data_IF_452090829663
#
_entry.id   IF_452090829663
#
_cell.length_a   1.000
_cell.length_b   1.000
_cell.length_c   1.000
_cell.angle_alpha   90.00
_cell.angle_beta   90.00
_cell.angle_gamma   90.00
#
_symmetry.space_group_name_H-M   'P 1'
#
loop_
_entity.id
_entity.type
_entity.pdbx_description
1 polymer ?
#
# COMPACT_ATOMS: atom_id res chain seq x y z
N UNK A 1 5.44 -33.32 -14.44
CA UNK A 1 5.94 -33.14 -15.34
C UNK A 1 4.49 -32.15 -16.10
N UNK A 2 4.89 -31.05 -16.74
CA UNK A 2 3.89 -30.17 -17.20
C UNK A 2 3.04 -30.92 -17.97
N UNK A 3 1.65 -30.68 -17.90
CA UNK A 3 0.74 -31.38 -19.32
C UNK A 3 -0.53 -30.53 -19.31
N UNK A 4 -0.68 -30.56 -20.51
CA UNK A 4 -1.79 -29.38 -20.78
C UNK A 4 -1.81 -27.61 -21.74
N UNK A 5 -2.54 -27.25 -21.48
CA UNK A 5 -2.60 -25.84 -22.03
C UNK A 5 -1.35 -25.50 -22.20
N UNK A 6 -0.59 -25.41 -20.90
CA UNK A 6 0.74 -24.93 -20.61
C UNK A 6 2.09 -25.56 -21.49
N UNK A 7 1.62 -26.59 -21.40
CA UNK A 7 2.68 -27.98 -22.12
C UNK A 7 2.47 -27.81 -23.56
N UNK A 8 1.74 -27.11 -24.23
CA UNK A 8 1.00 -27.37 -25.75
C UNK A 8 1.97 -25.81 -25.80
N UNK A 9 1.61 -25.08 -25.43
CA UNK A 9 1.80 -23.43 -26.27
C UNK A 9 3.11 -23.37 -26.11
N UNK A 10 4.09 -23.91 -24.98
CA UNK A 10 5.53 -23.99 -24.91
C UNK A 10 5.68 -25.36 -26.26
N UNK A 11 5.33 -26.10 -26.30
CA UNK A 11 5.40 -27.25 -27.33
C UNK A 11 5.89 -26.58 -28.80
N UNK A 12 4.74 -25.44 -28.70
CA UNK A 12 4.17 -24.73 -30.04
C UNK A 12 5.90 -23.87 -30.61
N UNK A 13 6.03 -22.91 -29.58
CA UNK A 13 6.80 -22.18 -29.75
C UNK A 13 7.87 -22.47 -29.00
N UNK A 14 8.35 -23.70 -28.72
CA UNK A 14 9.81 -24.03 -28.03
C UNK A 14 10.67 -23.20 -27.91
N UNK A 15 11.36 -22.82 -29.65
CA UNK A 15 12.72 -22.06 -29.56
C UNK A 15 12.40 -20.83 -29.21
N UNK A 16 11.08 -20.33 -29.20
CA UNK A 16 11.02 -18.74 -28.80
C UNK A 16 11.28 -18.46 -27.21
N UNK A 17 10.35 -19.45 -26.32
CA UNK A 17 10.63 -19.41 -25.01
C UNK A 17 11.98 -20.01 -24.63
N UNK A 18 12.91 -20.75 -25.31
CA UNK A 18 14.11 -21.39 -24.53
C UNK A 18 14.96 -20.27 -25.06
N UNK A 19 14.68 -19.73 -25.97
CA UNK A 19 15.59 -18.38 -26.07
C UNK A 19 15.63 -17.07 -25.27
N UNK A 20 14.36 -17.04 -24.77
CA UNK A 20 13.82 -15.99 -23.85
C UNK A 20 14.82 -16.32 -22.51
N UNK A 21 14.36 -17.67 -21.91
CA UNK A 21 14.97 -18.08 -20.88
C UNK A 21 16.26 -18.16 -20.87
N UNK A 22 16.86 -18.51 -21.98
CA UNK A 22 18.78 -18.13 -21.92
C UNK A 22 18.86 -16.72 -22.03
N UNK A 23 18.27 -15.98 -23.05
CA UNK A 23 18.49 -14.20 -22.67
C UNK A 23 18.62 -14.41 -21.21
N UNK A 24 16.98 -14.62 -20.35
CA UNK A 24 17.28 -14.29 -18.99
C UNK A 24 18.58 -15.11 -18.02
N UNK A 25 18.75 -15.83 -18.45
CA UNK A 25 20.08 -16.51 -17.88
C UNK A 25 21.46 -15.87 -18.14
N UNK A 26 21.58 -15.79 -19.23
CA UNK A 26 22.79 -14.62 -19.40
C UNK A 26 23.10 -13.45 -18.52
N UNK A 27 21.96 -12.65 -18.25
CA UNK A 27 21.73 -11.57 -17.49
C UNK A 27 21.66 -11.76 -16.49
N UNK A 28 20.99 -13.01 -15.58
CA UNK A 28 21.17 -13.29 -13.74
C UNK A 28 21.57 -14.97 -14.27
N UNK A 29 23.02 -15.00 -14.06
CA UNK A 29 23.00 -16.24 -13.48
C UNK A 29 22.66 -17.25 -12.44
N UNK A 30 22.10 -16.25 -11.51
CA UNK A 30 21.03 -17.16 -10.66
C UNK A 30 20.16 -17.72 -10.57
N UNK A 31 19.35 -17.44 -11.71
CA UNK A 31 18.23 -18.04 -12.28
C UNK A 31 18.34 -19.60 -13.06
N UNK A 32 18.47 -20.50 -11.79
CA UNK A 32 18.61 -21.61 -11.56
C UNK A 32 17.23 -22.49 -12.84
N UNK A 33 17.78 -23.04 -13.54
CA UNK A 33 16.91 -24.11 -14.74
C UNK A 33 15.96 -24.80 -13.92
N UNK A 34 15.99 -25.45 -13.10
CA UNK A 34 15.48 -26.42 -11.86
C UNK A 34 14.19 -25.83 -11.04
N UNK A 35 15.04 -24.16 -10.43
CA UNK A 35 13.51 -23.22 -9.78
C UNK A 35 13.17 -23.09 -11.34
N UNK A 36 13.26 -22.45 -12.03
CA UNK A 36 12.41 -22.21 -13.11
C UNK A 36 11.80 -23.54 -13.42
N UNK A 37 11.91 -24.24 -14.42
CA UNK A 37 11.04 -25.51 -14.30
C UNK A 37 10.18 -25.59 -13.38
N UNK A 38 10.41 -25.74 -11.83
CA UNK A 38 9.56 -26.36 -10.69
C UNK A 38 8.58 -25.23 -10.48
N UNK A 39 8.76 -23.82 -11.29
CA UNK A 39 8.09 -22.82 -11.09
C UNK A 39 6.74 -22.90 -11.98
N UNK A 40 7.51 -23.00 -13.38
CA UNK A 40 6.55 -23.44 -14.39
C UNK A 40 5.87 -24.51 -14.05
N UNK A 41 5.64 -25.17 -13.19
CA UNK A 41 5.10 -26.54 -13.42
C UNK A 41 4.01 -26.30 -11.58
N UNK A 42 4.52 -25.88 -11.09
CA UNK A 42 3.65 -25.77 -9.54
C UNK A 42 2.68 -24.67 -9.78
N UNK A 43 3.08 -23.49 -9.86
CA UNK A 43 2.57 -22.51 -10.24
C UNK A 43 2.17 -21.42 -11.79
N UNK A 44 2.69 -21.61 -12.55
CA UNK A 44 2.50 -20.81 -13.79
C UNK A 44 1.24 -22.06 -14.49
N UNK A 45 1.51 -23.43 -14.40
CA UNK A 45 0.85 -24.50 -15.08
C UNK A 45 -0.93 -24.25 -14.40
N UNK A 46 -1.02 -24.62 -13.02
CA UNK A 46 -2.17 -24.31 -12.53
C UNK A 46 -2.89 -22.89 -12.46
N UNK A 47 -2.34 -21.89 -12.93
CA UNK A 47 -2.75 -20.44 -13.20
C UNK A 47 -3.07 -20.60 -15.27
N UNK A 48 -2.52 -20.96 -15.44
CA UNK A 48 -2.62 -21.21 -17.41
C UNK A 48 -3.66 -22.06 -17.58
N UNK A 49 -4.13 -22.98 -16.83
CA UNK A 49 -5.20 -24.22 -16.87
C UNK A 49 -6.87 -23.22 -16.04
N UNK A 50 -6.09 -22.49 -14.93
CA UNK A 50 -7.52 -21.70 -14.76
C UNK A 50 -8.14 -20.50 -15.93
N UNK A 51 -6.78 -19.73 -16.58
CA UNK A 51 -7.24 -18.90 -17.72
C UNK A 51 -7.85 -19.73 -18.91
N UNK A 52 -7.18 -21.15 -19.26
CA UNK A 52 -7.52 -21.38 -20.59
C UNK A 52 -9.62 -22.12 -20.24
N UNK A 53 -9.36 -22.03 -18.72
CA UNK A 53 -10.71 -22.51 -18.39
C UNK A 53 -12.41 -21.37 -18.08
N UNK A 54 -10.95 -20.10 -18.49
CA UNK A 54 -12.18 -18.57 -18.43
C UNK A 54 -12.19 -18.33 -19.86
N UNK A 55 -11.27 -18.23 -21.03
CA UNK A 55 -11.29 -18.03 -22.35
C UNK A 55 -9.93 -18.84 -22.74
N UNK A 56 -10.22 -20.36 -23.33
CA UNK A 56 -9.49 -21.05 -24.31
C UNK A 56 -8.78 -20.16 -25.49
N UNK A 57 -8.83 -18.71 -25.85
CA UNK A 57 -8.62 -18.16 -26.92
C UNK A 57 -7.56 -17.46 -26.70
N UNK A 58 -6.96 -16.90 -25.70
CA UNK A 58 -6.28 -16.50 -24.95
C UNK A 58 -5.17 -16.79 -24.59
N UNK A 59 -5.14 -17.99 -24.76
CA UNK A 59 -4.26 -18.59 -23.78
C UNK A 59 -2.38 -18.52 -24.54
N UNK A 60 -2.32 -18.19 -25.49
CA UNK A 60 -0.62 -18.50 -25.73
C UNK A 60 -0.59 -16.43 -25.39
N UNK A 61 -1.49 -15.38 -25.54
CA UNK A 61 -1.06 -14.11 -25.17
C UNK A 61 -1.17 -14.05 -23.50
N UNK A 62 -1.78 -15.24 -22.81
CA UNK A 62 -1.62 -15.64 -21.03
C UNK A 62 -0.02 -15.76 -20.81
N UNK A 63 -0.02 -16.94 -21.41
CA UNK A 63 1.69 -17.82 -21.50
C UNK A 63 2.59 -17.28 -21.54
N UNK A 64 2.67 -15.81 -22.90
CA UNK A 64 3.84 -15.11 -23.08
C UNK A 64 3.42 -14.09 -22.11
N UNK A 65 2.62 -13.20 -21.80
CA UNK A 65 2.69 -12.51 -20.84
C UNK A 65 3.25 -12.90 -19.18
N UNK A 66 3.15 -13.85 -19.06
CA UNK A 66 3.37 -14.96 -17.54
C UNK A 66 4.56 -15.32 -17.57
N UNK A 67 4.87 -16.15 -18.56
CA UNK A 67 6.25 -15.98 -18.54
C UNK A 67 7.12 -15.28 -18.94
N UNK A 68 7.55 -13.86 -19.25
CA UNK A 68 8.15 -13.13 -19.30
C UNK A 68 8.40 -12.40 -18.16
N UNK A 69 7.14 -12.17 -17.12
CA UNK A 69 7.07 -11.82 -16.21
C UNK A 69 7.52 -12.38 -15.20
N UNK A 70 7.13 -13.55 -15.24
CA UNK A 70 7.90 -14.64 -14.30
C UNK A 70 9.54 -14.52 -13.99
N UNK A 71 10.28 -14.23 -15.62
CA UNK A 71 11.35 -14.28 -15.80
C UNK A 71 12.03 -13.19 -14.42
N UNK A 72 11.31 -12.00 -15.09
CA UNK A 72 11.69 -10.45 -14.31
C UNK A 72 11.73 -10.75 -13.09
N UNK A 73 10.75 -11.59 -11.94
CA UNK A 73 9.98 -11.61 -11.10
C UNK A 73 11.20 -12.03 -10.36
N UNK A 74 11.47 -13.21 -10.93
CA UNK A 74 12.64 -14.27 -10.45
C UNK A 74 14.04 -13.97 -10.70
N UNK A 75 14.61 -12.88 -11.02
CA UNK A 75 15.53 -11.93 -11.70
C UNK A 75 15.47 -11.28 -10.33
N UNK A 76 14.38 -10.81 -9.77
CA UNK A 76 14.05 -9.96 -8.58
C UNK A 76 13.97 -10.46 -7.60
N UNK A 77 14.54 -11.55 -7.45
CA UNK A 77 14.29 -12.58 -5.74
C UNK A 77 13.01 -12.41 -5.96
N UNK A 78 12.13 -11.87 -6.07
CA UNK A 78 10.20 -11.47 -5.94
C UNK A 78 9.58 -12.87 -6.31
N UNK A 79 10.13 -14.15 -6.77
CA UNK A 79 9.47 -15.40 -7.21
C UNK A 79 10.49 -16.37 -6.63
N UNK A 80 10.02 -17.54 -6.75
CA UNK A 80 11.15 -19.45 -6.20
C UNK A 80 10.83 -19.10 -4.68
N UNK A 81 12.25 -20.53 -4.52
CA UNK A 81 11.95 -21.24 -3.34
C UNK A 81 12.89 -20.30 -2.19
N UNK A 82 13.79 -18.88 -2.51
CA UNK A 82 14.84 -18.42 -2.12
C UNK A 82 14.08 -16.43 -2.24
N UNK A 83 12.56 -16.80 -2.35
CA UNK A 83 12.28 -15.44 -2.66
C UNK A 83 12.17 -14.42 -1.39
N UNK A 84 12.52 -13.45 -1.56
CA UNK A 84 12.46 -12.35 0.10
C UNK A 84 10.86 -11.82 -0.16
N UNK A 85 9.75 -11.93 -1.19
CA UNK A 85 8.33 -11.93 -1.09
C UNK A 85 7.80 -12.55 -1.16
N UNK A 86 7.70 -14.19 0.01
CA UNK A 86 7.02 -14.93 -0.45
C UNK A 86 5.51 -14.84 -0.58
N UNK A 87 4.95 -13.74 -0.33
CA UNK A 87 3.23 -13.12 -1.02
C UNK A 87 3.05 -13.17 -2.04
N UNK A 88 4.17 -12.84 -3.06
CA UNK A 88 3.80 -12.28 -4.12
C UNK A 88 3.79 -14.21 -4.87
N UNK A 89 4.63 -14.92 -4.79
CA UNK A 89 4.13 -16.39 -4.63
C UNK A 89 3.03 -16.86 -4.38
N UNK A 90 2.18 -17.11 -3.10
CA UNK A 90 1.59 -17.04 -2.63
C UNK A 90 0.32 -16.20 -3.77
N UNK A 91 -0.10 -14.98 -4.09
CA UNK A 91 -0.68 -14.61 -4.74
C UNK A 91 -0.83 -14.96 -6.20
N UNK A 92 0.19 -15.52 -6.58
CA UNK A 92 0.65 -16.30 -7.88
C UNK A 92 -0.12 -17.49 -8.06
N UNK A 93 -0.37 -18.02 -6.89
CA UNK A 93 -1.21 -18.92 -7.06
C UNK A 93 -2.53 -19.72 -6.33
N UNK A 94 -2.71 -18.63 -5.42
CA UNK A 94 -4.20 -18.24 -4.69
C UNK A 94 -4.80 -17.11 -5.43
N UNK A 95 -4.72 -16.26 -5.66
CA UNK A 95 -5.24 -14.91 -5.99
C UNK A 95 -5.31 -14.96 -7.70
N UNK A 96 -4.46 -14.88 -8.40
CA UNK A 96 -4.24 -14.76 -10.12
C UNK A 96 -5.45 -15.64 -10.52
N UNK A 97 -5.37 -17.22 -10.13
CA UNK A 97 -6.37 -18.51 -10.74
C UNK A 97 -7.34 -18.04 -9.94
N UNK A 98 -8.09 -17.39 -9.37
CA UNK A 98 -9.19 -17.12 -8.77
C UNK A 98 -9.77 -16.18 -9.76
N UNK A 99 -8.62 -14.85 -10.12
CA UNK A 99 -9.53 -13.79 -10.66
C UNK A 99 -8.98 -14.23 -12.11
N UNK A 100 -8.89 -15.87 -13.19
CA UNK A 100 -8.90 -15.87 -14.30
C UNK A 100 -9.36 -15.16 -15.61
N UNK A 101 -11.01 -14.80 -15.08
CA UNK A 101 -11.55 -13.95 -16.12
C UNK A 101 -11.34 -12.70 -15.99
N UNK A 102 -10.74 -12.11 -15.01
CA UNK A 102 -9.33 -10.77 -15.18
C UNK A 102 -8.79 -10.58 -16.05
N UNK A 103 -7.58 -11.39 -15.46
CA UNK A 103 -6.47 -12.18 -15.89
C UNK A 103 -6.47 -12.16 -17.77
N UNK A 104 -7.34 -12.83 -17.92
CA UNK A 104 -7.32 -13.13 -19.86
C UNK A 104 -7.37 -11.80 -20.47
N UNK A 105 -8.52 -11.17 -19.98
CA UNK A 105 -8.23 -9.42 -20.49
C UNK A 105 -7.21 -9.05 -20.88
N UNK A 106 -6.63 -8.79 -19.55
CA UNK A 106 -5.25 -8.12 -19.71
C UNK A 106 -4.35 -8.64 -18.45
N UNK A 107 -3.27 -9.87 -19.06
CA UNK A 107 -2.15 -10.72 -18.36
C UNK A 107 -1.60 -10.25 -17.64
N UNK A 108 -0.84 -9.11 -18.57
CA UNK A 108 0.62 -8.59 -17.95
C UNK A 108 0.12 -7.54 -17.21
N UNK A 109 -1.13 -6.68 -17.52
CA UNK A 109 -1.67 -5.61 -16.16
C UNK A 109 -1.48 -6.29 -14.93
N UNK A 110 -2.92 -6.66 -15.01
CA UNK A 110 -3.12 -7.90 -14.05
C UNK A 110 -2.35 -8.53 -13.15
N UNK A 111 -1.72 -9.35 -13.35
CA UNK A 111 -0.19 -9.90 -12.66
C UNK A 111 0.72 -8.92 -12.37
N UNK A 112 1.39 -7.87 -13.41
CA UNK A 112 2.50 -7.25 -12.75
C UNK A 112 1.45 -6.28 -11.85
N UNK A 113 0.29 -5.71 -11.79
CA UNK A 113 -0.14 -4.75 -10.66
C UNK A 113 0.17 -5.38 -9.64
N UNK A 114 -0.80 -6.82 -9.39
CA UNK A 114 -1.08 -7.38 -8.11
C UNK A 114 0.91 -7.65 -7.39
N UNK A 115 1.52 -7.96 -8.59
CA UNK A 115 2.85 -8.20 -8.15
C UNK A 115 3.26 -7.07 -7.57
N UNK A 116 3.51 -5.92 -8.38
CA UNK A 116 3.98 -4.91 -7.36
C UNK A 116 3.25 -4.00 -6.62
N UNK A 117 2.13 -4.38 -6.32
CA UNK A 117 1.22 -4.06 -5.14
C UNK A 117 1.86 -4.42 -3.72
N UNK A 118 2.04 -5.62 -3.61
CA UNK A 118 2.48 -6.96 -3.03
C UNK A 118 4.23 -6.50 -2.80
N UNK A 119 5.00 -6.02 -3.61
CA UNK A 119 6.06 -5.91 -3.77
C UNK A 119 6.33 -4.65 -2.57
N UNK A 120 5.87 -3.60 -2.97
CA UNK A 120 5.60 -2.17 -2.64
C UNK A 120 4.80 -2.31 -1.36
N UNK A 121 3.50 -2.59 -0.81
CA UNK A 121 3.49 -3.14 0.72
C UNK A 121 3.67 -3.88 1.73
N UNK A 122 5.39 -4.72 0.94
CA UNK A 122 5.76 -5.39 1.76
C UNK A 122 7.02 -4.68 1.77
N UNK A 123 7.62 -3.58 1.67
CA UNK A 123 8.64 -2.44 1.92
C UNK A 123 8.08 -1.57 3.22
N UNK A 124 6.58 -1.71 3.21
CA UNK A 124 6.60 -0.89 4.99
C UNK A 124 5.73 -2.21 5.74
N UNK A 125 6.30 -3.41 5.54
CA UNK A 125 5.75 -4.58 6.26
C UNK A 125 4.71 -5.47 6.00
N UNK A 126 5.49 -6.69 5.88
CA UNK A 126 4.48 -8.19 6.02
C UNK A 126 2.89 -8.11 5.66
N UNK A 127 3.03 -7.44 7.32
CA UNK A 127 1.43 -7.30 7.66
C UNK A 127 0.37 -6.71 6.83
N UNK A 128 0.99 -5.90 6.35
CA UNK A 128 0.09 -4.84 5.36
C UNK A 128 -0.21 -5.68 3.83
N UNK A 129 0.72 -6.19 3.43
CA UNK A 129 0.96 -7.10 2.21
C UNK A 129 -0.56 -7.82 2.29
N UNK A 130 -0.14 -9.00 3.65
CA UNK A 130 -1.00 -9.94 3.61
C UNK A 130 -2.42 -9.65 3.91
N UNK A 131 -2.59 -8.30 4.87
CA UNK A 131 -4.26 -7.84 4.60
C UNK A 131 -4.62 -7.37 3.12
N UNK A 132 -3.79 -6.78 3.11
CA UNK A 132 -4.22 -6.35 1.20
C UNK A 132 -4.77 -7.40 0.15
N UNK A 133 -3.96 -8.81 0.12
CA UNK A 133 -3.72 -9.88 -0.45
C UNK A 133 -5.03 -10.49 0.22
N UNK A 134 -5.49 -10.51 1.66
CA UNK A 134 -6.89 -11.13 1.95
C UNK A 134 -7.94 -10.40 1.69
N UNK A 135 -7.68 -9.29 1.28
CA UNK A 135 -9.43 -8.41 0.80
C UNK A 135 -9.36 -8.16 -0.70
N UNK A 136 -8.04 -8.53 -1.30
CA UNK A 136 -8.51 -8.87 -2.36
C UNK A 136 -9.09 -10.22 -3.28
N UNK A 137 -8.69 -10.89 -1.99
CA UNK A 137 -8.97 -12.23 -2.48
C UNK A 137 -10.34 -12.23 -2.22
N UNK A 138 -11.47 -11.05 -1.33
CA UNK A 138 -12.97 -10.95 -0.94
C UNK A 138 -13.51 -9.92 -1.41
N UNK A 139 -12.72 -9.01 -2.47
CA UNK A 139 -12.96 -7.90 -3.28
C UNK A 139 -13.17 -8.53 -4.85
N UNK A 140 -12.36 -9.69 -5.30
CA UNK A 140 -12.35 -10.03 -6.89
C UNK A 140 -13.80 -10.38 -7.20
N UNK A 141 -14.50 -11.41 -6.36
CA UNK A 141 -15.35 -11.77 -7.03
C UNK A 141 -16.69 -10.64 -7.49
N UNK A 142 -16.52 -9.17 -6.76
CA UNK A 142 -17.14 -8.44 -6.47
C UNK A 142 -16.88 -7.55 -8.42
N UNK A 143 -15.44 -7.63 -8.76
CA UNK A 143 -15.00 -6.75 -9.92
C UNK A 143 -15.75 -7.33 -11.26
N UNK A 144 -16.14 -6.63 -11.54
CA UNK A 144 -16.54 -6.91 -13.72
C UNK A 144 -15.46 -7.06 -14.29
N UNK A 145 -14.07 -6.01 -14.10
CA UNK A 145 -13.32 -6.15 -15.21
C UNK A 145 -12.00 -5.58 -14.25
N UNK A 146 -11.02 -5.48 -14.62
CA UNK A 146 -9.74 -5.07 -14.72
C UNK A 146 -9.48 -3.87 -14.03
N UNK A 147 -10.07 -2.75 -14.79
CA UNK A 147 -10.16 -1.13 -14.08
C UNK A 147 -10.43 -1.30 -12.86
N UNK A 148 -11.89 -2.13 -12.53
CA UNK A 148 -12.11 -1.81 -11.32
C UNK A 148 -11.47 -2.86 -10.47
N UNK A 149 -10.84 -3.82 -10.79
CA UNK A 149 -10.72 -4.64 -9.78
C UNK A 149 -8.83 -4.07 -9.50
N UNK A 150 -8.65 -3.17 -10.27
CA UNK A 150 -7.12 -2.20 -9.66
C UNK A 150 -7.79 -1.07 -9.01
N UNK A 151 -8.01 -0.52 -9.46
CA UNK A 151 -9.20 0.76 -8.46
C UNK A 151 -9.43 0.43 -6.82
N UNK A 152 -10.38 -0.91 -7.28
CA UNK A 152 -10.24 -1.66 -5.76
C UNK A 152 -9.00 -1.94 -4.70
N UNK A 153 -8.25 -2.58 -5.36
CA UNK A 153 -6.28 -2.75 -4.97
C UNK A 153 -6.29 -0.95 -4.59
N UNK A 154 -6.30 -0.22 -5.27
CA UNK A 154 -5.89 0.97 -4.83
C UNK A 154 -6.37 0.95 -3.33
N UNK A 155 -7.48 1.20 -3.28
CA UNK A 155 -8.22 1.71 -1.91
C UNK A 155 -7.99 0.40 -0.99
N UNK A 156 -7.83 -1.04 -1.49
CA UNK A 156 -7.35 -1.77 0.38
C UNK A 156 -5.87 -1.94 0.48
N UNK A 157 -5.19 -0.73 -0.84
CA UNK A 157 -3.30 -0.63 -0.41
C UNK A 157 -3.33 0.35 0.24
N UNK A 158 -4.31 1.89 0.54
CA UNK A 158 -4.39 2.52 1.50
C UNK A 158 -5.06 1.95 3.27
N UNK A 159 -5.75 1.40 2.56
CA UNK A 159 -6.72 0.77 3.91
C UNK A 159 -5.46 -0.05 4.89
N UNK A 160 -4.89 -0.56 4.20
CA UNK A 160 -3.63 -1.70 4.27
C UNK A 160 -2.54 -0.75 5.61
N UNK A 161 -2.48 0.35 5.21
CA UNK A 161 -1.73 0.98 5.68
C UNK A 161 -0.92 2.59 5.31
N UNK A 162 -1.13 2.42 4.08
CA UNK A 162 -0.51 3.60 3.19
C UNK A 162 -1.14 4.32 3.12
N UNK A 163 -0.97 5.56 4.08
CA UNK A 163 -1.79 7.04 4.13
C UNK A 163 -1.29 7.68 2.89
N UNK A 164 -0.27 7.38 2.39
CA UNK A 164 0.24 8.22 0.90
C UNK A 164 -0.46 7.72 -0.33
N UNK A 165 -1.75 7.17 -0.15
CA UNK A 165 -2.40 6.54 -0.88
C UNK A 165 -3.69 7.57 -0.85
N UNK A 166 -3.62 7.80 0.12
CA UNK A 166 -5.49 8.25 0.56
C UNK A 166 -5.89 9.34 -0.76
N UNK A 167 -5.15 10.02 -1.34
CA UNK A 167 -6.00 11.26 -1.95
C UNK A 167 -6.00 10.57 -3.36
N UNK A 168 -5.18 9.23 -3.74
CA UNK A 168 -5.43 8.89 -4.98
C UNK A 168 -6.44 7.48 -4.91
N UNK A 169 -6.27 7.28 -4.08
CA UNK A 169 -7.80 5.95 -3.60
C UNK A 169 -8.78 6.79 -3.49
N UNK A 170 -9.08 7.84 -2.62
CA UNK A 170 -10.33 8.46 -2.58
C UNK A 170 -10.79 9.18 -4.21
N UNK A 171 -9.69 9.59 -4.63
CA UNK A 171 -10.15 9.74 -6.52
C UNK A 171 -10.51 8.62 -6.72
N UNK A 172 -10.08 7.25 -7.02
CA UNK A 172 -10.45 6.06 -7.62
C UNK A 172 -11.71 5.75 -6.96
N UNK A 173 -11.97 5.89 -5.55
CA UNK A 173 -12.97 5.34 -4.91
C UNK A 173 -14.15 6.22 -5.01
N UNK A 174 -14.49 7.46 -5.50
CA UNK A 174 -15.21 8.24 -6.09
C UNK A 174 -16.24 7.21 -7.69
N UNK A 175 -15.04 6.64 -8.38
CA UNK A 175 -15.34 6.27 -9.39
C UNK A 175 -16.13 4.92 -9.50
N UNK A 176 -15.83 4.14 -8.26
CA UNK A 176 -16.52 2.62 -8.47
C UNK A 176 -17.77 2.19 -8.09
N UNK A 177 -18.46 1.05 -8.57
CA UNK A 177 -20.11 0.92 -8.12
C UNK A 177 -20.23 1.11 -6.77
N UNK A 178 -21.60 1.68 -6.60
CA UNK A 178 -21.64 2.06 -4.97
C UNK A 178 -21.57 1.05 -4.31
N UNK A 179 -21.84 -0.45 -4.70
CA UNK A 179 -21.78 -1.63 -3.77
C UNK A 179 -20.54 -1.77 -3.42
N UNK A 180 -19.16 -1.66 -4.52
CA UNK A 180 -17.62 -1.61 -4.05
C UNK A 180 -17.31 -0.27 -3.32
N UNK A 181 -17.92 0.64 -3.56
CA UNK A 181 -17.88 1.83 -2.11
C UNK A 181 -17.82 0.92 -0.68
N UNK A 182 -19.06 0.58 -0.44
CA UNK A 182 -19.10 -0.01 0.58
C UNK A 182 -18.12 -1.08 0.91
N UNK A 183 -18.17 -2.16 0.05
CA UNK A 183 -17.16 -2.94 0.47
C UNK A 183 -15.57 -3.19 0.37
N UNK A 184 -14.78 -2.11 -0.62
CA UNK A 184 -13.68 -1.82 -0.08
C UNK A 184 -13.34 -1.09 1.25
N UNK A 185 -14.06 -0.37 1.98
CA UNK A 185 -14.51 0.04 3.08
C UNK A 185 -14.84 -0.55 4.29
N UNK A 186 -14.84 -1.75 4.09
CA UNK A 186 -15.17 -3.12 4.80
C UNK A 186 -16.80 -2.53 5.71
N UNK A 187 -17.88 -2.01 4.58
CA UNK A 187 -18.87 -1.79 5.00
C UNK A 187 -19.64 -3.01 4.40
N UNK A 188 -20.98 -2.97 5.08
CA UNK A 188 -22.08 -4.32 4.21
C UNK A 188 -22.59 -2.91 3.86
N UNK A 189 -23.19 -3.38 2.22
CA UNK A 189 -23.83 -2.75 1.26
C UNK A 189 -25.65 -2.99 2.00
N UNK A 190 -25.96 -1.40 2.04
CA UNK A 190 -27.45 -1.18 2.19
C UNK A 190 -27.39 -1.33 3.80
N UNK A 191 -26.87 -1.13 4.81
CA UNK A 191 -27.06 -1.05 6.01
C UNK A 191 -26.61 -0.10 6.59
N UNK A 192 -26.11 1.37 6.17
CA UNK A 192 -25.20 2.77 6.44
C UNK A 192 -25.51 3.72 5.45
N UNK A 193 -24.21 4.54 6.42
CA UNK A 193 -24.53 5.98 5.68
C UNK A 193 -24.57 5.58 3.38
N UNK A 194 -25.19 6.82 3.00
CA UNK A 194 -25.24 6.55 1.21
C UNK A 194 -23.46 7.12 1.18
N UNK A 195 -23.28 7.05 -0.07
CA UNK A 195 -21.97 7.31 -0.75
C UNK A 195 -21.30 8.32 -0.78
N UNK A 196 -22.60 9.51 -0.31
CA UNK A 196 -22.18 10.87 0.15
C UNK A 196 -21.84 10.91 1.29
N UNK A 197 -22.71 10.51 2.44
CA UNK A 197 -22.22 10.67 3.48
C UNK A 197 -20.67 9.92 3.85
N UNK A 198 -20.52 9.02 3.24
CA UNK A 198 -19.25 8.11 3.40
C UNK A 198 -18.38 9.23 2.39
N UNK A 199 -18.54 9.75 1.48
CA UNK A 199 -17.45 11.11 1.11
C UNK A 199 -17.27 12.07 2.15
N UNK A 200 -18.63 12.42 2.47
CA UNK A 200 -18.55 13.42 3.63
C UNK A 200 -17.76 13.00 4.97
N UNK A 201 -17.62 11.90 5.33
CA UNK A 201 -16.83 11.00 6.75
C UNK A 201 -15.51 10.84 6.09
N UNK A 202 -15.16 10.61 4.72
CA UNK A 202 -13.89 10.46 4.70
C UNK A 202 -13.06 11.96 4.02
N UNK A 203 -13.89 12.88 3.77
CA UNK A 203 -13.00 14.49 3.84
C UNK A 203 -12.41 14.57 5.71
N UNK A 204 -12.65 14.19 6.80
CA UNK A 204 -11.49 14.12 7.98
C UNK A 204 -10.97 12.59 7.86
N UNK A 205 -9.28 12.89 7.88
CA UNK A 205 -8.43 11.84 7.59
C UNK A 205 -8.51 10.93 8.79
N UNK A 206 -9.23 10.92 10.16
CA UNK A 206 -9.34 10.22 10.96
C UNK A 206 -10.49 10.04 11.64
N UNK A 207 -11.81 10.12 11.01
CA UNK A 207 -12.91 9.68 10.52
C UNK A 207 -13.18 8.49 10.76
N UNK A 208 -13.42 7.45 11.29
CA UNK A 208 -13.29 6.10 10.72
C UNK A 208 -14.73 5.96 9.71
N UNK A 209 -14.62 5.84 8.62
CA UNK A 209 -16.31 5.12 8.19
C UNK A 209 -16.96 4.49 8.62
N UNK A 210 -16.39 3.21 9.04
CA UNK A 210 -17.98 2.36 9.56
C UNK A 210 -18.38 3.08 11.08
N UNK A 211 -17.73 4.19 11.66
CA UNK A 211 -18.72 5.00 12.89
C UNK A 211 -19.47 5.44 12.56
N UNK A 212 -20.89 5.89 13.18
CA UNK A 212 -21.55 6.75 13.24
C UNK A 212 -20.88 8.06 14.11
N UNK A 213 -21.26 9.01 13.07
CA UNK A 213 -20.02 10.27 13.51
C UNK A 213 -20.64 11.33 14.58
N UNK A 214 -21.66 10.53 15.73
CA UNK A 214 -22.11 11.00 16.98
C UNK A 214 -21.53 10.25 17.76
N UNK A 215 -20.10 9.66 17.99
CA UNK A 215 -19.56 9.35 18.81
C UNK A 215 -18.47 10.29 19.46
N UNK A 216 -18.57 10.59 20.72
CA UNK A 216 -17.64 11.17 21.16
C UNK A 216 -16.34 11.50 21.16
N UNK A 217 -15.56 12.38 20.69
CA UNK A 217 -14.69 12.77 19.78
C UNK A 217 -13.72 13.21 20.77
N UNK A 218 -12.20 12.12 20.77
CA UNK A 218 -11.33 12.61 21.68
C UNK A 218 -9.92 13.07 21.00
N UNK A 219 -9.22 13.43 22.17
CA UNK A 219 -7.05 13.74 21.38
C UNK A 219 -6.32 12.57 21.66
N UNK A 220 -6.22 11.50 20.52
CA UNK A 220 -5.54 10.57 21.33
C UNK A 220 -4.10 10.90 20.24
N UNK A 221 -2.58 10.39 20.87
CA UNK A 221 -1.81 9.64 20.24
C UNK A 221 -1.60 9.05 19.14
N UNK A 222 -1.62 8.81 17.69
CA UNK A 222 -2.50 8.30 16.27
C UNK A 222 -1.09 7.67 16.27
N UNK A 223 0.01 7.82 16.37
CA UNK A 223 1.13 7.51 15.42
C UNK A 223 2.53 7.70 16.03
N UNK A 224 3.29 6.89 15.47
CA UNK A 224 4.95 7.20 16.23
C UNK A 224 5.84 6.64 14.97
N UNK A 225 6.98 7.66 14.37
CA UNK A 225 7.50 7.56 13.08
C UNK A 225 8.71 7.98 13.08
N UNK A 226 9.28 7.38 12.31
CA UNK A 226 11.14 7.20 11.94
C UNK A 226 11.77 6.60 13.12
N UNK A 227 12.94 7.37 14.05
CA UNK A 227 13.87 6.74 14.75
C UNK A 227 15.25 7.05 14.22
N UNK A 228 16.32 6.57 14.61
CA UNK A 228 16.96 6.41 14.25
C UNK A 228 17.51 5.74 13.32
N UNK A 229 18.55 6.23 12.59
CA UNK A 229 19.00 5.55 10.87
C UNK A 229 19.55 4.77 11.81
N UNK A 230 20.81 4.40 12.77
CA UNK A 230 21.90 3.27 13.09
C UNK A 230 21.00 2.59 14.08
N UNK A 231 19.84 2.60 13.94
CA UNK A 231 18.90 1.58 14.43
C UNK A 231 17.67 1.17 13.24
N UNK A 232 18.12 1.65 12.09
CA UNK A 232 17.55 1.01 10.60
C UNK A 232 15.93 2.40 10.98
N UNK A 233 16.19 3.51 11.91
CA UNK A 233 15.39 4.47 11.20
C UNK A 233 15.72 5.53 10.00
N UNK A 234 15.09 6.90 10.10
CA UNK A 234 15.53 7.81 8.89
C UNK A 234 16.16 8.69 9.05
N UNK A 235 15.97 8.74 10.47
CA UNK A 235 16.74 10.41 10.62
C UNK A 235 17.88 10.05 11.45
N UNK A 236 19.29 11.28 11.10
CA UNK A 236 20.55 11.31 11.99
C UNK A 236 20.55 12.11 13.18
N UNK A 237 19.74 12.99 12.82
CA UNK A 237 19.04 13.81 14.39
C UNK A 237 17.97 13.82 14.51
N UNK A 238 17.70 14.23 15.61
CA UNK A 238 15.98 14.31 16.24
C UNK A 238 16.05 15.63 15.36
N UNK A 239 14.30 15.57 14.38
CA UNK A 239 13.90 16.12 13.22
C UNK A 239 13.39 17.19 14.14
N UNK A 240 13.43 17.97 13.22
CA UNK A 240 12.30 19.12 13.10
C UNK A 240 11.35 18.97 12.08
N UNK A 241 10.31 19.95 12.66
CA UNK A 241 9.15 19.64 11.70
C UNK A 241 8.01 21.03 11.27
N UNK A 242 7.60 21.31 10.37
CA UNK A 242 7.56 22.33 9.38
C UNK A 242 5.77 21.95 8.85
N UNK A 243 5.10 22.99 8.69
CA UNK A 243 3.88 22.47 7.92
C UNK A 243 4.11 23.51 7.16
N UNK A 244 3.79 23.19 5.44
CA UNK A 244 3.60 23.55 4.19
C UNK A 244 2.47 23.28 3.50
N UNK A 245 1.37 24.25 3.18
CA UNK A 245 0.49 23.73 2.30
C UNK A 245 -0.05 22.74 2.49
N UNK A 246 -0.27 22.90 3.50
CA UNK A 246 -1.66 21.40 4.38
C UNK A 246 -0.82 20.17 4.46
N UNK A 247 0.88 20.35 4.57
CA UNK A 247 1.30 19.14 4.49
C UNK A 247 2.34 19.39 5.44
N UNK A 248 2.22 18.13 6.21
CA UNK A 248 3.77 17.89 7.10
C UNK A 248 4.60 17.65 6.68
N UNK A 249 5.93 17.95 7.51
CA UNK A 249 8.03 17.73 6.86
C UNK A 249 8.12 17.68 8.12
N UNK A 250 8.84 16.47 8.09
CA UNK A 250 10.19 16.15 9.28
C UNK A 250 11.31 16.12 8.51
N UNK A 251 12.19 16.98 9.11
CA UNK A 251 13.93 16.84 8.52
C UNK A 251 14.36 17.12 9.43
N UNK A 252 15.72 16.63 9.05
CA UNK A 252 17.01 16.49 9.65
C UNK A 252 18.10 17.08 8.81
N UNK A 253 19.61 17.25 9.55
CA UNK A 253 20.50 18.45 8.90
C UNK A 253 20.88 18.06 7.42
N UNK A 254 20.00 16.73 7.00
CA UNK A 254 20.64 16.34 5.49
C UNK A 254 19.44 16.11 4.70
N UNK A 255 18.39 16.17 5.35
CA UNK A 255 17.24 15.15 5.02
C UNK A 255 15.97 15.65 5.08
N UNK A 256 14.81 15.66 4.55
CA UNK A 256 13.30 15.99 4.77
C UNK A 256 12.62 15.04 4.40
N UNK A 257 11.58 14.72 4.80
CA UNK A 257 10.81 13.58 4.31
C UNK A 257 9.12 14.26 4.47
N UNK A 258 7.93 13.89 4.15
CA UNK A 258 6.83 14.14 4.05
C UNK A 258 5.67 13.14 5.15
N UNK A 259 5.30 13.96 5.92
CA UNK A 259 4.59 12.95 6.96
C UNK A 259 3.10 12.34 6.20
N UNK A 260 2.24 11.80 6.12
CA UNK A 260 1.38 11.29 5.45
C UNK A 260 0.88 10.13 6.75
N UNK A 261 -0.52 10.82 7.14
CA UNK A 261 -1.20 9.92 8.05
C UNK A 261 -2.65 10.24 8.87
N UNK A 262 -3.13 9.02 8.13
CA UNK A 262 -4.92 8.89 8.77
C UNK A 262 -5.11 7.44 9.54
N UNK A 263 -6.84 7.47 9.35
CA UNK A 263 -7.13 6.34 10.28
C UNK A 263 -6.48 5.57 10.26
N UNK A 264 -5.76 4.88 9.01
CA UNK A 264 -5.10 3.74 8.71
C UNK A 264 -4.29 3.06 8.63
N UNK A 265 -3.25 4.63 8.58
CA UNK A 265 -1.83 4.07 8.95
C UNK A 265 -1.09 5.82 9.11
N UNK A 266 0.16 5.73 9.10
CA UNK A 266 1.22 6.88 8.88
C UNK A 266 2.28 6.22 8.41
N UNK A 267 2.75 7.24 7.64
CA UNK A 267 4.03 7.04 6.75
C UNK A 267 5.40 8.10 6.87
N UNK A 268 6.26 7.67 6.24
CA UNK A 268 7.50 8.79 5.72
C UNK A 268 8.07 8.78 4.65
N UNK A 269 7.76 9.65 3.50
CA UNK A 269 8.21 9.71 2.19
C UNK A 269 9.39 10.50 1.66
N UNK A 270 10.64 10.08 1.21
CA UNK A 270 11.31 10.94 0.81
C UNK A 270 11.47 12.64 0.24
N UNK A 271 11.32 13.26 0.53
CA UNK A 271 10.91 15.09 0.02
C UNK A 271 12.73 15.41 -0.27
N UNK A 272 12.59 15.41 -1.68
CA UNK A 272 13.61 16.41 -2.43
C UNK A 272 13.22 17.85 -2.69
N UNK A 273 12.05 18.77 -2.07
CA UNK A 273 11.94 20.08 -2.17
C UNK A 273 12.36 20.76 -1.21
N UNK A 274 13.22 22.07 -1.77
CA UNK A 274 13.45 22.93 -0.39
C UNK A 274 12.25 23.43 0.69
N UNK A 275 12.54 22.52 1.68
CA UNK A 275 12.09 23.24 2.94
C UNK A 275 11.70 24.57 2.93
N UNK A 276 10.53 25.43 3.45
CA UNK A 276 10.17 26.46 3.62
C UNK A 276 10.96 27.44 4.46
N UNK A 277 11.61 28.58 3.68
CA UNK A 277 12.55 29.70 4.32
C UNK A 277 11.70 30.13 5.74
N UNK A 278 12.43 29.77 6.91
CA UNK A 278 12.13 30.26 8.03
C UNK A 278 10.51 30.89 8.26
N UNK A 279 9.36 29.99 7.96
CA UNK A 279 8.44 29.88 8.83
C UNK A 279 8.05 29.76 9.95
N UNK A 280 7.22 30.28 10.96
CA UNK A 280 7.58 30.01 12.45
C UNK A 280 6.83 28.64 12.77
N UNK A 281 6.69 27.82 13.60
CA UNK A 281 6.32 26.76 13.70
C UNK A 281 4.33 27.40 14.14
N UNK A 282 3.29 27.85 14.37
CA UNK A 282 2.37 28.25 13.94
C UNK A 282 1.71 27.61 12.78
N UNK A 283 1.59 26.41 12.65
CA UNK A 283 0.94 25.30 11.60
C UNK A 283 -0.62 26.19 11.14
N UNK A 284 -0.84 25.63 10.32
CA UNK A 284 -2.59 26.35 9.72
C UNK A 284 -3.66 25.68 10.42
N UNK A 285 -3.35 24.69 11.77
CA UNK A 285 -4.23 24.16 12.67
C UNK A 285 -4.67 24.39 13.89
N UNK A 286 -5.86 24.38 14.68
CA UNK A 286 -6.33 25.19 15.60
C UNK A 286 -5.63 24.14 17.21
N UNK A 287 -4.52 23.74 16.79
CA UNK A 287 -4.13 22.99 17.86
C UNK A 287 -3.54 23.79 19.26
N UNK A 288 -3.38 23.68 20.59
CA UNK A 288 -2.56 24.36 20.73
C UNK A 288 -1.90 22.88 21.95
N UNK A 289 -0.86 24.38 22.33
CA UNK A 289 0.44 22.86 23.26
C UNK A 289 1.03 23.95 24.46
N UNK A 290 0.52 23.15 25.37
CA UNK A 290 1.17 23.23 26.83
C UNK A 290 2.60 22.89 27.28
N UNK A 291 3.51 23.54 26.78
CA UNK A 291 4.86 22.77 26.22
C UNK A 291 5.49 21.99 27.73
N UNK A 292 5.18 22.57 28.68
CA UNK A 292 5.68 21.76 29.90
C UNK A 292 4.66 20.80 30.71
N UNK A 293 3.86 21.07 30.51
CA UNK A 293 2.76 19.96 31.04
C UNK A 293 2.78 18.56 30.42
N UNK A 294 2.55 18.77 28.85
CA UNK A 294 2.48 18.01 27.61
C UNK A 294 0.69 18.31 27.15
N UNK A 295 0.11 19.16 27.64
CA UNK A 295 -1.48 19.27 27.32
C UNK A 295 -1.41 19.43 26.45
N UNK A 296 -2.33 18.88 25.14
CA UNK A 296 -3.08 19.19 24.02
C UNK A 296 -4.29 19.73 23.87
N UNK A 297 -5.03 20.81 23.37
CA UNK A 297 -6.26 20.98 22.93
C UNK A 297 -6.26 21.54 21.66
N UNK A 298 -7.32 20.71 21.21
CA UNK A 298 -8.44 21.21 19.36
C UNK A 298 -9.50 21.32 19.65
N UNK A 299 -10.50 22.39 19.56
CA UNK A 299 -12.04 21.90 19.16
C UNK A 299 -12.71 21.81 20.52
N UNK A 300 -11.82 22.59 21.85
CA UNK A 300 -13.05 22.44 23.09
C UNK A 300 -12.43 20.96 23.29
N UNK A 301 -11.99 19.56 23.16
CA UNK A 301 -10.73 19.15 23.64
C UNK A 301 -9.82 19.23 24.49
N UNK A 302 -9.38 19.08 25.35
CA UNK A 302 -8.35 18.83 26.27
C UNK A 302 -7.49 18.01 26.55
N UNK A 303 -6.52 17.48 26.10
CA UNK A 303 -5.79 15.94 26.78
C UNK A 303 -4.28 16.08 27.10
N UNK A 304 -3.77 15.61 28.56
CA UNK A 304 -2.73 15.62 29.15
C UNK A 304 -1.97 14.39 28.57
N UNK A 305 -0.77 14.14 27.84
CA UNK A 305 0.45 13.41 26.91
C UNK A 305 1.63 13.48 27.92
N UNK A 306 1.88 13.16 28.83
CA UNK A 306 2.63 13.66 29.70
C UNK A 306 4.07 12.60 29.03
N UNK A 307 3.84 11.99 27.81
CA UNK A 307 4.95 11.52 27.40
C UNK A 307 5.77 12.27 26.22
N UNK A 308 4.54 13.20 25.79
CA UNK A 308 5.05 14.62 25.29
C UNK A 308 5.33 15.59 25.49
N UNK A 309 5.38 15.72 26.78
CA UNK A 309 6.15 17.27 27.50
C UNK A 309 7.47 17.51 27.17
N UNK A 310 7.32 18.42 26.59
CA UNK A 310 8.75 19.62 26.49
C UNK A 310 9.42 19.01 24.86
N UNK A 311 8.09 19.60 23.62
CA UNK A 311 8.19 19.60 22.78
C UNK A 311 9.76 20.02 21.87
N UNK A 312 10.73 19.55 20.99
CA UNK A 312 11.76 20.21 20.29
C UNK A 312 11.35 21.10 19.37
N UNK A 313 10.01 20.44 18.64
CA UNK A 313 9.41 21.23 17.53
C UNK A 313 8.37 20.59 17.17
N UNK A 314 6.87 20.97 16.71
CA UNK A 314 6.32 21.12 16.46
C UNK A 314 5.41 21.95 15.37
N UNK A 315 4.72 21.23 14.19
CA UNK A 315 3.67 21.60 13.49
C UNK A 315 2.25 21.20 13.19
N UNK A 316 0.96 21.88 12.76
CA UNK A 316 0.01 20.93 12.33
C UNK A 316 -0.24 21.62 10.93
N UNK A 317 -1.68 20.64 10.81
CA UNK A 317 -2.51 21.07 9.95
C UNK A 317 -3.84 21.05 10.56
N UNK A 318 -4.96 20.98 9.51
CA UNK A 318 -6.26 21.25 10.40
C UNK A 318 -6.61 19.80 11.41
N UNK A 319 -5.63 19.05 10.61
CA UNK A 319 -6.34 17.78 11.30
C UNK A 319 -5.83 16.70 11.57
N UNK A 320 -4.07 17.03 12.06
CA UNK A 320 -3.05 16.60 12.13
C UNK A 320 -2.20 17.32 13.24
N UNK A 321 -1.54 16.76 14.11
CA UNK A 321 -0.42 17.69 15.03
C UNK A 321 0.80 16.74 14.89
N UNK A 322 1.97 17.06 14.42
CA UNK A 322 2.95 16.62 14.69
C UNK A 322 4.22 17.28 15.84
N UNK A 323 4.73 16.11 16.66
CA UNK A 323 5.37 17.08 17.51
C UNK A 323 6.88 15.91 17.55
N UNK A 324 7.70 16.49 17.95
CA UNK A 324 9.15 16.03 18.24
C UNK A 324 9.72 16.17 19.70
N UNK A 325 10.29 14.79 20.11
CA UNK A 325 11.04 15.78 21.78
C UNK A 325 12.52 15.80 22.10
N UNK A 326 12.71 16.26 22.71
CA UNK A 326 14.46 16.33 23.06
C UNK A 326 15.03 15.13 22.76
N UNK A 327 16.44 14.66 21.94
CA UNK A 327 17.13 13.87 21.94
C UNK A 327 16.05 12.46 21.40
N UNK A 328 14.83 12.44 20.75
CA UNK A 328 14.16 11.64 20.22
C UNK A 328 14.44 12.17 18.86
N UNK A 329 14.52 10.40 18.05
CA UNK A 329 14.38 10.27 16.49
C UNK A 329 13.22 10.05 15.96
N UNK A 330 11.75 10.08 16.96
CA UNK A 330 10.62 9.57 16.23
C UNK A 330 10.07 11.30 16.44
N UNK A 331 9.16 11.26 15.56
CA UNK A 331 7.54 12.34 15.41
C UNK A 331 6.70 10.91 16.06
N UNK A 332 5.80 12.17 16.60
CA UNK A 332 4.55 12.07 17.21
C UNK A 332 3.40 12.59 16.28
N UNK A 333 2.52 11.64 16.11
CA UNK A 333 1.42 12.69 15.76
C UNK A 333 -0.28 12.04 16.60
N UNK A 334 -1.18 13.51 16.73
CA UNK A 334 -1.32 13.74 17.97
C UNK A 334 -2.96 13.79 16.61
N UNK A 335 -3.84 13.33 16.64
CA UNK A 335 -5.13 13.70 16.49
C UNK A 335 -6.47 13.92 17.27
N UNK A 336 -7.53 14.66 16.46
CA UNK A 336 -9.01 14.20 17.12
C UNK A 336 -9.56 12.73 16.44
N UNK A 337 -9.70 12.03 16.66
CA UNK A 337 -10.35 10.82 16.76
C UNK A 337 -11.43 10.08 17.51
#
# INVERSE_FOLDING_TARGET
>A
MIEGPLAEVLARDRDRYNARFAAARAADRRLAPEAFLRFLAETLDPLVRAAARADPSRIDVVVEALYDLSLKLMDKDCLGPSSRRPLIGEAWQRLLPRIAGLLVRDPGRVAGAVSNALFHLAEDGETAAARWLAEMERLAPLCPDPDIFLAAGQVAAWRSGQAQYRESALTVWRGLPDDLKYETLGLRTGSGPSPAELEQRLADPWQDPARDGRAEKTLALTARLGGFRGFGGVFLQPPRIASSNGSLIARDDRAAWLIFADRFGATLRRWDGQPPDGQDPEGEGDFKIEKHSGRIAKGGLEVRFEALAGPSSFASTTSTLALTLPLSHYVFLVAEV
#
